data_IF_744865848278
#
_entry.id   IF_744865848278
#
_cell.length_a   1.000
_cell.length_b   1.000
_cell.length_c   1.000
_cell.angle_alpha   90.00
_cell.angle_beta   90.00
_cell.angle_gamma   90.00
#
_symmetry.space_group_name_H-M   'P 1'
#
loop_
_entity.id
_entity.type
_entity.pdbx_description
1 polymer ?
#
# COMPACT_ATOMS: atom_id res chain seq x y z
N UNK A 1 -32.41 -8.76 7.02
CA UNK A 1 -31.05 -9.41 6.54
C UNK A 1 -31.53 -9.26 5.19
N UNK A 2 -30.75 -7.88 4.69
CA UNK A 2 -31.03 -7.75 2.97
C UNK A 2 -30.11 -8.42 2.45
N UNK A 3 -30.58 -9.68 1.72
CA UNK A 3 -29.56 -10.40 0.67
C UNK A 3 -28.60 -9.34 0.10
N UNK A 4 -27.34 -9.24 0.14
CA UNK A 4 -26.36 -8.04 -0.49
C UNK A 4 -26.22 -9.38 -2.15
N UNK A 5 -27.28 -9.41 -3.48
CA UNK A 5 -26.94 -9.91 -3.98
C UNK A 5 -25.92 -9.51 -4.74
N UNK A 6 -25.01 -10.61 -5.71
CA UNK A 6 -24.12 -9.99 -6.75
C UNK A 6 -24.68 -8.90 -7.54
N UNK A 7 -23.62 -7.67 -7.84
CA UNK A 7 -24.32 -6.60 -8.87
C UNK A 7 -23.03 -6.18 -9.35
N UNK A 8 -23.20 -6.46 -10.70
CA UNK A 8 -21.80 -6.69 -11.61
C UNK A 8 -21.08 -4.67 -11.59
N UNK A 9 -22.24 -3.70 -12.03
CA UNK A 9 -21.47 -2.89 -12.26
C UNK A 9 -20.74 -2.29 -10.63
N UNK A 10 -21.58 -2.73 -9.57
CA UNK A 10 -20.76 -2.23 -7.87
C UNK A 10 -19.68 -3.31 -7.95
N UNK A 11 -19.32 -4.33 -8.45
CA UNK A 11 -18.12 -5.37 -8.25
C UNK A 11 -16.62 -5.31 -9.60
N UNK A 12 -17.61 -4.31 -10.77
CA UNK A 12 -16.36 -3.95 -11.74
C UNK A 12 -16.05 -2.77 -12.14
N UNK A 13 -16.91 -1.94 -11.97
CA UNK A 13 -16.96 -0.35 -12.09
C UNK A 13 -16.48 0.38 -10.68
N UNK A 14 -14.92 0.83 -10.95
CA UNK A 14 -14.82 1.60 -9.49
C UNK A 14 -15.26 2.68 -9.43
N UNK A 15 -15.79 3.25 -7.86
CA UNK A 15 -15.97 5.20 -7.54
C UNK A 15 -15.17 5.72 -8.64
N UNK A 16 -15.64 7.05 -8.59
CA UNK A 16 -14.96 7.98 -9.15
C UNK A 16 -13.76 8.56 -8.22
N UNK A 17 -12.44 8.96 -8.68
CA UNK A 17 -11.27 9.05 -7.62
C UNK A 17 -11.45 10.45 -6.95
N UNK A 18 -11.45 11.08 -5.86
CA UNK A 18 -10.69 11.65 -5.20
C UNK A 18 -9.59 11.94 -5.15
N UNK A 19 -9.46 13.02 -5.39
CA UNK A 19 -8.13 14.05 -5.29
C UNK A 19 -7.65 14.19 -4.02
N UNK A 20 -6.39 13.64 -3.31
CA UNK A 20 -5.72 13.66 -2.06
C UNK A 20 -4.58 14.45 -1.77
N UNK A 21 -4.00 13.96 -3.12
CA UNK A 21 -2.34 15.53 -3.18
C UNK A 21 -2.21 15.50 -4.32
N UNK A 22 -1.14 16.06 -5.26
CA UNK A 22 -1.05 15.90 -6.52
C UNK A 22 -0.42 14.72 -6.64
N UNK A 23 0.25 13.84 -6.40
CA UNK A 23 0.42 12.25 -6.58
C UNK A 23 -0.82 11.09 -6.41
N UNK A 24 -1.46 11.20 -5.28
CA UNK A 24 -2.78 10.02 -4.65
C UNK A 24 -3.95 10.06 -5.13
N UNK A 25 -4.81 9.20 -5.26
CA UNK A 25 -6.32 9.57 -5.57
C UNK A 25 -6.77 8.69 -4.27
N UNK A 26 -7.97 8.37 -3.96
CA UNK A 26 -8.98 7.52 -3.34
C UNK A 26 -9.61 7.07 -3.87
N UNK A 27 -10.05 5.93 -4.24
CA UNK A 27 -11.56 5.40 -4.73
C UNK A 27 -12.20 4.68 -3.71
N UNK A 28 -11.55 4.04 -2.77
CA UNK A 28 -12.04 3.61 -1.67
C UNK A 28 -11.62 4.11 -0.30
N UNK A 29 -12.44 3.56 0.54
CA UNK A 29 -12.12 4.69 1.72
C UNK A 29 -10.53 3.85 2.36
N UNK A 30 -9.36 4.67 2.87
CA UNK A 30 -8.75 4.29 3.03
C UNK A 30 -7.67 3.49 2.18
N UNK A 31 -7.92 3.35 0.93
CA UNK A 31 -6.89 2.78 -0.34
C UNK A 31 -6.49 4.12 -1.28
N UNK A 32 -5.60 3.85 -1.28
CA UNK A 32 -4.59 5.27 -1.69
C UNK A 32 -3.87 4.66 -2.91
N UNK A 33 -4.28 5.00 -4.37
CA UNK A 33 -3.79 4.70 -5.43
C UNK A 33 -2.59 5.85 -6.18
N UNK A 34 -1.29 5.50 -6.74
CA UNK A 34 -0.87 6.04 -8.05
C UNK A 34 -2.44 7.06 -8.94
N UNK A 35 -1.98 8.29 -8.85
CA UNK A 35 -2.61 9.20 -9.97
C UNK A 35 -2.42 8.74 -11.13
N UNK A 36 -3.21 8.27 -11.52
CA UNK A 36 -3.07 7.19 -12.98
C UNK A 36 -2.42 8.00 -14.48
N UNK A 37 -1.97 9.49 -14.24
CA UNK A 37 -1.74 10.59 -14.87
C UNK A 37 0.11 10.23 -14.71
N UNK A 38 0.35 10.19 -13.32
CA UNK A 38 1.37 9.47 -13.61
C UNK A 38 2.20 8.18 -13.93
N UNK A 39 1.44 7.44 -14.06
CA UNK A 39 1.70 5.79 -14.24
C UNK A 39 1.45 5.63 -16.06
N UNK A 40 2.23 5.96 -16.61
CA UNK A 40 2.08 5.72 -18.09
C UNK A 40 3.14 5.07 -18.85
N UNK A 41 4.09 5.24 -19.23
CA UNK A 41 4.80 4.63 -20.46
C UNK A 41 5.78 3.31 -19.87
N UNK A 42 6.28 3.57 -18.66
CA UNK A 42 7.13 2.97 -17.96
C UNK A 42 6.70 1.89 -16.66
N UNK A 43 5.62 2.24 -16.05
CA UNK A 43 4.54 1.50 -15.17
C UNK A 43 3.56 1.54 -15.41
N UNK A 44 2.88 0.95 -16.50
CA UNK A 44 1.11 1.22 -16.19
C UNK A 44 0.35 0.70 -15.38
N UNK A 45 -0.43 1.30 -14.82
CA UNK A 45 -1.37 0.76 -13.68
C UNK A 45 -2.67 -0.47 -14.41
N UNK A 46 -2.05 -1.49 -13.43
CA UNK A 46 -3.06 -2.73 -14.04
C UNK A 46 -4.75 -1.93 -13.09
N UNK A 47 -6.01 -2.60 -13.95
CA UNK A 47 -7.10 -2.63 -13.77
C UNK A 47 -7.37 -3.89 -12.95
N UNK A 48 -8.04 -3.65 -11.80
CA UNK A 48 -8.49 -4.20 -11.11
C UNK A 48 -9.76 -4.34 -11.04
N UNK A 49 -10.73 -5.46 -11.17
CA UNK A 49 -12.46 -5.54 -10.62
C UNK A 49 -12.19 -5.39 -8.67
N UNK A 50 -13.23 -4.52 -8.49
CA UNK A 50 -13.48 -3.66 -7.11
C UNK A 50 -13.77 -4.23 -6.29
N UNK A 51 -14.02 -5.97 -6.35
CA UNK A 51 -14.28 -6.87 -5.23
C UNK A 51 -12.61 -7.71 -4.86
N UNK A 52 -12.00 -7.64 -5.78
CA UNK A 52 -10.18 -7.84 -5.82
C UNK A 52 -9.39 -7.15 -4.91
N UNK A 53 -9.53 -5.80 -5.28
CA UNK A 53 -9.11 -4.66 -4.82
C UNK A 53 -9.11 -4.81 -2.73
N UNK A 54 -11.13 -4.61 -2.79
CA UNK A 54 -11.12 -4.85 -1.73
C UNK A 54 -11.26 -6.34 -0.57
N UNK A 55 -11.12 -7.34 -1.42
CA UNK A 55 -10.74 -8.49 -0.56
C UNK A 55 -9.13 -8.42 -0.64
N UNK A 56 -8.40 -7.92 -1.40
CA UNK A 56 -6.70 -7.74 -0.66
C UNK A 56 -6.67 -7.31 0.32
N UNK A 57 -7.58 -5.84 0.01
CA UNK A 57 -7.71 -4.83 1.46
C UNK A 57 -7.92 -5.32 2.51
N UNK A 58 -9.03 -6.09 2.57
CA UNK A 58 -9.50 -6.60 3.63
C UNK A 58 -8.93 -7.62 4.28
N UNK A 59 -7.88 -8.81 3.30
CA UNK A 59 -7.04 -9.46 3.70
C UNK A 59 -5.50 -9.08 4.51
N UNK A 60 -5.18 -8.14 4.07
CA UNK A 60 -4.31 -7.21 4.18
C UNK A 60 -3.31 -7.85 5.89
N UNK A 61 -3.81 -7.71 6.56
CA UNK A 61 -3.81 -7.79 7.85
C UNK A 61 -3.10 -9.35 8.08
N UNK A 62 -4.21 -10.24 7.86
CA UNK A 62 -4.05 -11.11 7.89
C UNK A 62 -2.88 -12.39 7.05
N UNK A 63 -2.57 -11.73 6.23
CA UNK A 63 -1.26 -12.16 5.45
C UNK A 63 -0.14 -11.72 5.37
N UNK A 64 -0.20 -10.79 6.03
CA UNK A 64 0.97 -9.83 6.84
C UNK A 64 1.57 -10.91 7.94
N UNK A 65 0.34 -11.45 9.02
CA UNK A 65 0.27 -11.64 10.23
C UNK A 65 1.13 -13.13 10.02
N UNK A 66 0.52 -13.58 9.14
CA UNK A 66 0.90 -15.39 8.34
C UNK A 66 2.38 -15.26 7.89
N UNK A 67 2.99 -14.32 6.89
CA UNK A 67 3.86 -14.12 6.43
C UNK A 67 5.34 -13.61 8.00
N UNK A 68 4.80 -12.82 8.44
CA UNK A 68 5.89 -12.51 9.55
C UNK A 68 5.97 -13.86 10.37
N UNK A 69 4.47 -14.65 10.82
CA UNK A 69 4.89 -16.07 11.45
C UNK A 69 5.78 -17.13 11.16
N UNK A 70 5.73 -17.07 9.58
CA UNK A 70 6.30 -18.46 8.71
C UNK A 70 7.57 -17.91 7.92
N UNK A 71 7.80 -16.70 7.72
CA UNK A 71 9.00 -16.29 7.34
C UNK A 71 9.98 -14.65 7.72
N UNK A 72 9.32 -14.12 8.62
CA UNK A 72 9.84 -13.23 9.31
C UNK A 72 10.85 -13.75 10.59
N UNK A 73 12.60 -14.37 10.58
CA UNK A 73 13.05 -14.26 11.76
C UNK A 73 13.31 -13.50 12.67
N UNK A 74 13.09 -12.28 12.39
CA UNK A 74 12.92 -10.94 13.31
C UNK A 74 11.85 -9.94 12.19
N UNK A 75 11.00 -8.96 13.25
CA UNK A 75 10.66 -8.16 12.65
C UNK A 75 10.92 -6.73 13.96
N UNK A 76 11.14 -5.69 13.16
CA UNK A 76 11.58 -4.22 13.90
C UNK A 76 10.54 -2.99 13.09
N UNK A 77 10.47 -2.56 14.14
CA UNK A 77 9.54 -1.53 13.70
C UNK A 77 10.18 -0.39 12.49
N UNK A 78 9.59 0.58 12.10
CA UNK A 78 9.94 1.85 11.14
C UNK A 78 11.15 2.58 11.78
N UNK A 79 10.80 3.06 13.36
CA UNK A 79 11.35 3.75 13.98
C UNK A 79 13.21 2.75 14.62
N UNK A 80 12.58 1.72 14.90
CA UNK A 80 13.93 1.05 15.46
C UNK A 80 14.86 0.91 13.77
N UNK A 81 14.63 0.63 13.06
CA UNK A 81 15.08 0.64 11.63
C UNK A 81 15.71 2.54 11.41
N UNK A 82 15.06 3.14 11.35
CA UNK A 82 15.83 4.55 11.49
C UNK A 82 16.64 4.89 12.62
N UNK A 83 16.42 4.24 13.56
CA UNK A 83 17.44 4.38 14.63
C UNK A 83 19.01 3.79 13.93
N UNK A 84 18.96 3.20 13.59
CA UNK A 84 19.54 2.11 13.18
C UNK A 84 20.60 2.97 12.17
N UNK A 85 19.95 3.29 11.11
CA UNK A 85 20.51 3.85 9.61
C UNK A 85 20.93 5.07 10.35
N UNK A 86 20.70 5.90 10.89
CA UNK A 86 21.05 7.37 11.62
C UNK A 86 22.33 7.27 12.42
N UNK A 87 21.70 5.93 13.56
CA UNK A 87 23.44 5.51 14.53
C UNK A 87 24.43 5.00 13.13
N UNK A 88 24.35 4.74 12.26
CA UNK A 88 25.65 4.00 11.51
C UNK A 88 26.03 4.88 11.20
N UNK A 89 25.52 6.34 10.39
CA UNK A 89 26.02 7.33 10.22
C UNK A 89 27.26 8.26 10.69
N UNK A 90 26.94 7.96 12.21
CA UNK A 90 27.44 9.00 13.38
C UNK A 90 28.86 7.97 13.81
N UNK A 91 29.35 7.22 13.37
CA UNK A 91 30.64 6.55 13.15
C UNK A 91 31.57 6.48 11.83
N UNK A 92 31.19 7.80 10.96
CA UNK A 92 31.95 7.90 9.89
C UNK A 92 33.34 8.27 10.38
N UNK A 93 34.67 8.49 9.60
CA UNK A 93 35.81 9.11 10.02
C UNK A 93 35.73 10.43 10.07
N UNK A 94 35.85 11.29 11.34
CA UNK A 94 35.81 12.64 11.51
C UNK A 94 36.56 13.38 10.69
N UNK A 95 36.13 14.36 9.72
CA UNK A 95 36.03 14.90 8.30
C UNK A 95 37.36 15.47 8.83
N UNK A 96 38.73 15.13 8.44
CA UNK A 96 39.65 15.84 8.71
C UNK A 96 40.41 16.78 7.49
N UNK A 97 40.59 17.87 7.94
CA UNK A 97 40.54 19.66 7.81
C UNK A 97 40.65 19.97 6.81
#
# INVERSE_FOLDING_TARGET
MTELGYRHGEQHTPPPARRVTDVAVERFEHVFEVDPRLMTVHVAQQLFPNWDTLRIAAGRADHLDWMHRHWAHTVVSGQELLDDITGADADGPPGGP
#
